data_IF_577078276869
#
_entry.id   IF_577078276869
#
_cell.length_a   1.000
_cell.length_b   1.000
_cell.length_c   1.000
_cell.angle_alpha   90.00
_cell.angle_beta   90.00
_cell.angle_gamma   90.00
#
_symmetry.space_group_name_H-M   'P 1'
#
loop_
_entity.id
_entity.type
_entity.pdbx_description
1 polymer ?
#
# COMPACT_ATOMS: atom_id res chain seq x y z
N UNK A 1 -16.88 13.08 7.74
CA UNK A 1 -15.91 13.32 6.49
C UNK A 1 -16.42 11.80 6.08
N UNK A 2 -16.60 11.38 4.67
CA UNK A 2 -16.94 10.24 4.40
C UNK A 2 -15.44 9.58 3.83
N UNK A 3 -15.12 8.73 3.74
CA UNK A 3 -14.16 7.95 3.53
C UNK A 3 -14.41 6.62 2.81
N UNK A 4 -13.51 6.32 2.26
CA UNK A 4 -13.78 5.11 1.07
C UNK A 4 -12.22 3.87 1.37
N UNK A 5 -12.25 3.07 2.28
CA UNK A 5 -11.34 1.83 2.42
C UNK A 5 -11.44 1.33 0.72
N UNK A 6 -10.25 1.46 -0.03
CA UNK A 6 -10.03 0.97 -1.36
C UNK A 6 -9.31 0.11 -1.57
N UNK A 7 -9.60 -1.48 -1.74
CA UNK A 7 -8.26 -2.47 -2.62
C UNK A 7 -8.66 -2.89 -3.60
N UNK A 8 -7.64 -2.72 -4.86
CA UNK A 8 -7.47 -3.29 -5.60
C UNK A 8 -7.34 -5.05 -5.02
N UNK A 9 -8.00 -6.29 -5.53
CA UNK A 9 -7.38 -7.82 -5.17
C UNK A 9 -7.52 -8.32 -6.07
N UNK A 10 -6.84 -9.89 -6.09
CA UNK A 10 -6.62 -11.03 -7.07
C UNK A 10 -7.17 -12.37 -5.78
N UNK A 11 -6.71 -13.36 -6.55
CA UNK A 11 -7.10 -14.51 -5.61
C UNK A 11 -5.82 -15.08 -5.07
N UNK A 12 -4.74 -14.58 -5.28
CA UNK A 12 -3.11 -14.85 -5.56
C UNK A 12 -3.31 -13.99 -3.82
N UNK A 13 -3.83 -13.45 -3.03
CA UNK A 13 -3.78 -12.97 -1.58
C UNK A 13 -4.74 -13.69 -0.72
N UNK A 14 -5.95 -14.35 -1.67
CA UNK A 14 -6.71 -15.51 -0.88
C UNK A 14 -6.18 -15.73 0.29
N UNK A 15 -4.80 -15.45 0.74
CA UNK A 15 -3.92 -16.13 2.23
C UNK A 15 -4.37 -15.62 3.02
N UNK A 16 -4.52 -14.20 2.60
CA UNK A 16 -4.44 -12.98 3.93
C UNK A 16 -5.81 -11.88 3.92
N UNK A 17 -7.07 -12.57 3.45
CA UNK A 17 -8.14 -11.87 3.05
C UNK A 17 -9.29 -11.65 4.46
N UNK A 18 -9.37 -13.27 5.02
CA UNK A 18 -9.60 -13.06 6.28
C UNK A 18 -9.01 -11.92 7.57
N UNK A 19 -7.90 -12.15 7.38
CA UNK A 19 -6.91 -11.03 8.83
C UNK A 19 -7.25 -9.28 8.30
N UNK A 20 -7.52 -9.51 6.37
CA UNK A 20 -7.33 -8.40 5.89
C UNK A 20 -8.84 -7.50 6.47
N UNK A 21 -10.06 -8.25 6.35
CA UNK A 21 -11.28 -7.81 6.67
C UNK A 21 -11.66 -7.57 8.29
N UNK A 22 -11.12 -8.66 8.96
CA UNK A 22 -10.87 -8.71 10.35
C UNK A 22 -10.21 -6.80 10.75
N UNK A 23 -9.62 -6.75 9.92
CA UNK A 23 -8.29 -5.41 10.42
C UNK A 23 -9.29 -4.32 10.18
N UNK A 24 -9.97 -4.12 8.62
CA UNK A 24 -10.76 -2.89 8.23
C UNK A 24 -11.94 -2.78 9.10
N UNK A 25 -11.96 -4.13 9.73
CA UNK A 25 -13.33 -3.71 10.87
C UNK A 25 -13.14 -3.13 11.59
N UNK A 26 -11.99 -3.35 12.31
CA UNK A 26 -11.14 -2.62 13.75
C UNK A 26 -10.84 -1.41 13.47
N UNK A 27 -10.46 -0.70 11.85
CA UNK A 27 -9.83 0.23 11.29
C UNK A 27 -11.28 1.16 11.64
N UNK A 28 -12.48 0.45 11.25
CA UNK A 28 -14.10 1.31 10.56
C UNK A 28 -14.72 1.27 12.29
N UNK A 29 -14.74 -0.03 13.27
CA UNK A 29 -15.02 0.99 14.44
C UNK A 29 -14.25 1.98 15.40
N UNK A 30 -13.18 1.93 14.85
CA UNK A 30 -11.73 2.50 15.68
C UNK A 30 -12.47 4.03 14.90
N UNK A 31 -12.94 4.75 13.65
CA UNK A 31 -12.65 5.40 13.05
C UNK A 31 -14.34 6.25 13.46
N UNK A 32 -15.21 5.92 14.40
CA UNK A 32 -16.52 6.21 14.71
C UNK A 32 -17.39 7.70 15.01
N UNK A 33 -15.96 8.91 14.25
CA UNK A 33 -16.23 9.87 14.02
C UNK A 33 -16.54 10.35 12.31
N UNK A 34 -16.29 9.14 11.61
CA UNK A 34 -16.38 9.43 10.54
C UNK A 34 -17.37 8.46 9.76
N UNK A 35 -17.44 8.89 8.54
CA UNK A 35 -18.45 7.75 7.56
C UNK A 35 -17.72 6.87 7.01
N UNK A 36 -17.02 5.80 7.71
CA UNK A 36 -16.36 4.79 6.74
C UNK A 36 -16.61 3.80 6.23
N UNK A 37 -17.11 3.65 4.97
CA UNK A 37 -17.11 2.19 4.16
C UNK A 37 -15.91 1.84 3.54
N UNK A 38 -16.10 -0.26 3.16
CA UNK A 38 -14.82 -0.14 2.65
C UNK A 38 -14.68 -1.17 0.96
N UNK A 39 -14.08 -1.06 0.08
CA UNK A 39 -14.65 -1.91 -1.82
C UNK A 39 -13.52 -2.44 -1.51
N UNK A 40 -13.56 -4.21 -2.25
CA UNK A 40 -12.66 -3.93 -2.79
C UNK A 40 -13.03 -4.41 -4.41
N UNK A 41 -11.94 -4.19 -5.11
CA UNK A 41 -12.19 -4.66 -6.12
C UNK A 41 -11.37 -5.90 -6.96
N UNK A 42 -12.03 -6.72 -7.18
CA UNK A 42 -11.65 -8.41 -8.12
C UNK A 42 -11.15 -7.56 -9.30
N UNK A 43 -10.07 -8.46 -9.42
CA UNK A 43 -9.40 -8.68 -11.16
C UNK A 43 -8.57 -9.60 -11.09
N UNK A 44 -8.97 -11.07 -10.21
CA UNK A 44 -8.26 -12.12 -10.45
C UNK A 44 -9.00 -12.40 -12.32
N UNK A 45 -8.81 -13.37 -12.72
CA UNK A 45 -9.06 -13.94 -14.25
C UNK A 45 -10.22 -14.92 -13.89
N UNK A 46 -10.20 -15.53 -12.95
CA UNK A 46 -11.43 -16.35 -12.72
C UNK A 46 -12.67 -15.58 -11.53
N UNK A 47 -13.81 -16.25 -11.76
CA UNK A 47 -14.53 -15.45 -10.57
C UNK A 47 -14.54 -16.25 -9.27
N UNK A 48 -14.33 -17.49 -9.05
CA UNK A 48 -14.19 -18.56 -8.18
C UNK A 48 -14.01 -17.47 -6.58
N UNK A 49 -12.83 -16.75 -6.84
CA UNK A 49 -12.16 -15.91 -5.54
C UNK A 49 -13.71 -14.47 -5.57
N UNK A 50 -14.04 -14.27 -6.54
CA UNK A 50 -15.01 -12.69 -5.88
C UNK A 50 -16.29 -13.67 -5.65
N UNK A 51 -16.76 -14.68 -6.40
CA UNK A 51 -17.99 -15.57 -5.70
C UNK A 51 -18.03 -15.93 -4.17
N UNK A 52 -16.53 -16.33 -4.03
CA UNK A 52 -16.47 -16.87 -2.40
C UNK A 52 -16.46 -15.80 -1.70
N UNK A 53 -16.33 -14.49 -2.21
CA UNK A 53 -16.40 -13.23 -1.15
C UNK A 53 -17.88 -12.67 -1.21
N UNK A 54 -18.68 -12.52 -2.53
CA UNK A 54 -19.78 -12.69 -2.72
C UNK A 54 -20.84 -13.37 -1.52
N UNK A 55 -20.64 -14.51 -1.57
CA UNK A 55 -21.29 -15.29 -0.64
C UNK A 55 -21.38 -15.18 0.91
N UNK A 56 -19.89 -14.40 1.37
CA UNK A 56 -19.78 -14.02 2.92
C UNK A 56 -20.13 -12.18 2.84
N UNK A 57 -20.61 -11.86 1.78
CA UNK A 57 -21.22 -10.26 2.31
C UNK A 57 -20.22 -9.43 1.80
N UNK A 58 -19.43 -10.24 1.46
CA UNK A 58 -18.25 -9.23 1.42
C UNK A 58 -18.81 -8.08 0.32
N UNK A 59 -18.03 -6.64 0.56
CA UNK A 59 -18.16 -5.23 -0.22
C UNK A 59 -17.33 -5.63 -1.47
N UNK A 60 -17.62 -6.15 -2.41
CA UNK A 60 -16.26 -6.66 -3.45
C UNK A 60 -17.45 -6.47 -4.82
N UNK A 61 -16.97 -5.79 -5.84
CA UNK A 61 -16.69 -5.39 -7.56
C UNK A 61 -16.08 -6.25 -8.12
N UNK A 62 -16.89 -6.77 -9.43
CA UNK A 62 -15.62 -7.23 -10.44
C UNK A 62 -15.06 -6.50 -11.32
N UNK A 63 -13.75 -6.56 -11.52
CA UNK A 63 -13.17 -5.62 -12.75
C UNK A 63 -12.99 -6.88 -13.79
N UNK A 64 -12.85 -5.91 -15.04
CA UNK A 64 -12.43 -6.77 -15.86
C UNK A 64 -11.18 -7.24 -15.81
N UNK A 65 -10.75 -8.55 -15.97
CA UNK A 65 -9.20 -8.95 -16.71
C UNK A 65 -8.34 -8.47 -17.49
N UNK A 66 -7.71 -7.87 -17.39
CA UNK A 66 -6.50 -7.16 -17.98
C UNK A 66 -5.24 -8.07 -18.38
N UNK A 67 -4.32 -8.40 -19.43
CA UNK A 67 -3.15 -8.91 -19.42
C UNK A 67 -2.20 -8.47 -19.08
N UNK A 68 -2.13 -7.36 -18.90
CA UNK A 68 -0.65 -6.90 -18.21
C UNK A 68 -1.18 -5.95 -16.88
N UNK A 69 -0.32 -6.95 -15.75
CA UNK A 69 -0.51 -6.88 -13.80
C UNK A 69 -0.59 -5.42 -13.45
N UNK A 70 0.13 -4.54 -14.46
CA UNK A 70 0.47 -3.08 -13.60
C UNK A 70 -0.78 -2.57 -14.12
N UNK A 71 -1.42 -2.41 -15.54
CA UNK A 71 -2.87 -2.16 -16.00
C UNK A 71 -3.88 -2.90 -14.84
N UNK A 72 -3.57 -3.97 -14.59
CA UNK A 72 -4.96 -4.48 -13.60
C UNK A 72 -5.61 -3.61 -12.69
N UNK A 73 -4.34 -3.25 -11.76
CA UNK A 73 -4.15 -3.08 -10.47
C UNK A 73 -4.40 -1.20 -11.04
N UNK A 74 -3.72 -0.41 -11.86
CA UNK A 74 -4.30 0.71 -12.35
C UNK A 74 -5.75 1.07 -12.59
N UNK A 75 -6.10 -0.22 -13.55
CA UNK A 75 -7.70 0.07 -13.57
C UNK A 75 -8.44 -0.13 -11.91
N UNK A 76 -8.24 -1.11 -11.33
CA UNK A 76 -8.86 -1.39 -9.91
C UNK A 76 -8.71 -0.16 -9.29
N UNK A 77 -7.74 0.89 -9.26
CA UNK A 77 -7.62 1.81 -8.61
C UNK A 77 -8.17 2.77 -9.20
N UNK A 78 -8.32 3.09 -10.58
CA UNK A 78 -9.40 3.56 -10.86
C UNK A 78 -10.53 3.76 -10.83
N UNK A 79 -11.00 2.40 -10.43
CA UNK A 79 -12.70 2.00 -10.05
C UNK A 79 -12.80 2.89 -8.88
N UNK A 80 -11.58 2.37 -8.11
CA UNK A 80 -12.12 2.80 -6.74
C UNK A 80 -12.00 4.64 -6.35
N UNK A 81 -11.08 5.24 -7.48
CA UNK A 81 -10.93 6.67 -7.20
C UNK A 81 -12.65 7.34 -8.00
N UNK A 82 -12.77 6.60 -9.14
CA UNK A 82 -14.19 6.88 -9.56
C UNK A 82 -15.54 6.99 -8.60
N UNK A 83 -15.57 5.71 -8.11
CA UNK A 83 -16.43 5.80 -6.91
C UNK A 83 -16.19 6.91 -5.62
N UNK A 84 -15.19 6.96 -5.32
CA UNK A 84 -15.00 8.16 -4.15
C UNK A 84 -15.39 9.39 -5.11
N UNK A 85 -15.45 10.05 -6.04
CA UNK A 85 -15.54 10.81 -6.69
C UNK A 85 -17.34 11.17 -7.27
N UNK A 86 -17.73 9.77 -7.66
CA UNK A 86 -18.90 9.52 -8.02
C UNK A 86 -20.54 9.56 -6.65
N UNK A 87 -19.50 9.30 -5.67
CA UNK A 87 -20.86 9.03 -4.02
C UNK A 87 -20.25 9.74 -3.12
N UNK A 88 -19.63 10.98 -3.38
CA UNK A 88 -19.38 12.20 -2.80
C UNK A 88 -18.48 11.66 -1.23
N UNK A 89 -17.26 10.60 -1.34
CA UNK A 89 -16.22 10.51 -0.48
C UNK A 89 -14.84 11.68 -0.23
N UNK A 90 -14.70 12.37 0.87
CA UNK A 90 -13.89 12.68 1.08
C UNK A 90 -12.57 12.47 0.66
N UNK A 91 -12.33 10.80 0.59
CA UNK A 91 -11.07 10.68 0.89
C UNK A 91 -10.87 9.24 0.51
N UNK A 92 -9.81 8.41 -0.37
CA UNK A 92 -9.57 6.54 -1.12
C UNK A 92 -8.66 6.82 0.51
N UNK A 93 -8.43 5.89 1.64
CA UNK A 93 -7.54 5.22 2.01
C UNK A 93 -7.24 3.90 1.34
N UNK A 94 -6.24 4.19 0.25
CA UNK A 94 -6.26 2.79 -0.45
C UNK A 94 -5.01 2.22 0.31
N UNK A 95 -5.12 0.69 0.74
CA UNK A 95 -4.88 0.02 1.66
C UNK A 95 -4.94 -1.28 0.45
N UNK A 96 -3.63 -1.78 0.23
CA UNK A 96 -3.40 -3.28 0.15
C UNK A 96 -4.25 -4.31 0.76
N UNK A 97 -4.05 -5.46 0.12
CA UNK A 97 -4.81 -6.74 0.83
C UNK A 97 -3.92 -7.39 1.76
N UNK A 98 -2.43 -7.28 1.50
CA UNK A 98 -1.23 -7.79 2.41
C UNK A 98 -0.45 -6.42 3.30
N UNK A 99 -1.42 -5.74 3.58
CA UNK A 99 -0.64 -4.77 4.40
C UNK A 99 -1.37 -4.25 5.55
N UNK A 100 -1.18 -4.57 6.57
CA UNK A 100 -1.84 -4.28 8.42
C UNK A 100 -1.91 -3.87 8.95
N UNK A 101 -2.34 -2.44 8.74
CA UNK A 101 -2.22 -1.18 9.96
C UNK A 101 -2.67 -1.29 11.38
N UNK A 102 -2.62 -0.76 11.93
CA UNK A 102 -2.82 -0.30 13.39
C UNK A 102 -4.70 0.15 13.51
N UNK A 103 -5.25 -0.28 14.16
CA UNK A 103 -6.63 0.14 14.43
C UNK A 103 -7.35 1.85 14.16
N UNK A 104 -6.03 2.32 14.79
CA UNK A 104 -5.82 3.64 14.77
C UNK A 104 -5.68 4.51 13.61
N UNK A 105 -5.25 3.95 12.63
CA UNK A 105 -4.30 4.48 11.37
C UNK A 105 -4.80 5.73 10.60
N UNK A 106 -6.36 5.49 10.52
CA UNK A 106 -6.98 6.21 9.96
C UNK A 106 -7.14 7.60 10.48
N UNK A 107 -7.79 7.70 11.93
CA UNK A 107 -7.33 9.17 12.82
C UNK A 107 -5.59 9.52 13.12
N UNK A 108 -5.20 8.59 13.00
CA UNK A 108 -3.69 9.32 12.81
C UNK A 108 -2.63 10.08 11.73
N UNK A 109 -3.82 9.14 10.56
CA UNK A 109 -3.19 10.04 9.24
C UNK A 109 -4.21 11.44 8.87
N UNK A 110 -5.34 11.24 9.39
CA UNK A 110 -6.18 12.30 9.04
C UNK A 110 -6.13 13.50 10.59
N UNK A 111 -5.60 13.25 11.52
CA UNK A 111 -4.67 14.16 12.52
C UNK A 111 -3.60 15.34 11.69
N UNK A 112 -3.15 14.74 10.68
CA UNK A 112 -2.39 15.45 10.41
C UNK A 112 -2.51 16.80 8.98
N UNK A 113 -3.62 16.80 8.77
CA UNK A 113 -3.97 16.96 7.55
C UNK A 113 -3.66 17.60 6.56
N UNK A 114 -3.12 16.56 5.88
CA UNK A 114 -2.57 16.13 4.61
C UNK A 114 -3.18 15.71 3.78
N UNK A 115 -3.41 16.73 2.53
CA UNK A 115 -3.71 15.93 1.09
C UNK A 115 -3.45 14.55 1.01
N UNK A 116 -2.11 14.16 0.64
CA UNK A 116 -1.79 13.15 0.58
C UNK A 116 -0.62 12.55 1.57
N UNK A 117 -0.74 11.40 2.26
CA UNK A 117 -0.31 11.27 3.51
C UNK A 117 -0.10 9.59 3.19
N UNK A 118 0.96 8.36 3.60
CA UNK A 118 1.62 7.36 3.25
C UNK A 118 1.86 7.03 4.70
N UNK A 119 1.09 5.71 5.08
CA UNK A 119 2.10 5.39 6.16
C UNK A 119 3.36 4.51 6.15
N UNK A 120 3.95 4.56 7.04
CA UNK A 120 5.44 3.83 6.52
C UNK A 120 5.10 2.25 6.81
N UNK A 121 5.19 1.41 5.63
CA UNK A 121 5.68 0.11 5.63
C UNK A 121 6.84 -0.54 4.85
N UNK A 122 7.27 -1.34 5.29
CA UNK A 122 8.23 -2.09 4.56
C UNK A 122 8.53 -3.68 4.24
N UNK A 123 9.00 -4.16 3.65
CA UNK A 123 9.04 -5.38 2.85
C UNK A 123 10.80 -5.84 3.01
N UNK A 124 10.61 -7.19 3.97
CA UNK A 124 11.78 -7.96 3.82
C UNK A 124 11.86 -8.82 2.41
N UNK A 125 13.47 -8.08 1.65
CA UNK A 125 13.08 -8.51 0.28
C UNK A 125 14.74 -9.14 0.25
N UNK A 126 15.33 -10.28 -0.66
CA UNK A 126 16.25 -11.18 -0.69
C UNK A 126 16.63 -10.15 -1.78
N UNK A 127 18.37 -9.81 -1.71
CA UNK A 127 19.12 -8.64 -1.91
C UNK A 127 20.21 -9.66 -2.51
N UNK A 128 20.66 -9.78 -3.68
CA UNK A 128 22.19 -9.85 -4.38
C UNK A 128 23.45 -8.77 -3.98
N UNK A 129 23.83 -8.82 -2.56
CA UNK A 129 25.19 -8.00 -2.34
C UNK A 129 26.61 -8.41 -3.19
N UNK A 130 26.62 -7.91 -3.85
CA UNK A 130 27.86 -7.63 -5.15
C UNK A 130 29.01 -7.23 -4.07
N UNK A 131 30.33 -8.01 -4.03
CA UNK A 131 31.30 -6.73 -3.58
C UNK A 131 32.03 -6.47 -4.80
N UNK A 132 32.02 -5.35 -4.83
CA UNK A 132 33.03 -4.65 -5.75
C UNK A 132 34.32 -4.75 -6.13
N UNK A 133 34.86 -5.54 -5.29
CA UNK A 133 36.21 -5.45 -5.38
C UNK A 133 36.39 -6.83 -5.78
N UNK A 134 35.87 -8.37 -5.30
CA UNK A 134 35.96 -9.75 -5.41
C UNK A 134 35.15 -10.18 -6.39
N UNK A 135 34.07 -9.18 -6.77
CA UNK A 135 33.11 -9.64 -7.79
C UNK A 135 31.87 -10.70 -7.11
N UNK A 136 32.23 -11.64 -6.07
CA UNK A 136 31.36 -12.19 -5.33
C UNK A 136 29.74 -11.37 -5.60
N UNK A 137 28.90 -12.05 -5.57
CA UNK A 137 27.14 -12.22 -4.77
C UNK A 137 27.04 -12.62 -3.86
N UNK A 138 26.84 -12.32 -2.70
CA UNK A 138 26.04 -12.83 -1.47
C UNK A 138 24.60 -12.53 -0.90
N UNK A 139 23.83 -13.30 -1.24
CA UNK A 139 22.70 -13.22 -1.14
C UNK A 139 22.13 -12.73 0.20
N UNK A 140 21.31 -11.69 0.64
CA UNK A 140 21.07 -11.41 2.16
C UNK A 140 19.44 -10.87 2.13
N UNK A 141 18.87 -11.01 3.08
CA UNK A 141 17.82 -10.55 3.38
C UNK A 141 17.49 -9.22 3.76
N UNK A 142 17.19 -8.05 2.84
CA UNK A 142 17.33 -6.67 3.59
C UNK A 142 15.41 -5.86 3.82
N UNK A 143 15.45 -5.05 5.08
CA UNK A 143 14.22 -4.43 4.58
C UNK A 143 14.03 -3.48 4.08
N UNK A 144 13.83 -3.12 2.93
CA UNK A 144 13.54 -2.34 2.18
C UNK A 144 12.10 -1.42 2.05
N UNK A 145 12.87 -0.23 2.38
CA UNK A 145 11.22 0.75 2.70
C UNK A 145 11.09 1.03 1.38
N UNK A 146 9.22 1.25 1.35
CA UNK A 146 8.96 1.78 0.29
C UNK A 146 8.73 2.87 -0.07
N UNK A 147 9.95 3.72 0.37
CA UNK A 147 9.98 5.28 0.54
C UNK A 147 10.71 5.62 -0.30
N UNK A 148 11.08 7.20 -0.64
CA UNK A 148 11.92 7.78 -1.75
C UNK A 148 11.97 9.05 -1.21
N UNK A 149 13.50 9.20 -0.81
CA UNK A 149 13.49 10.85 0.08
C UNK A 149 14.23 11.60 -1.27
N UNK A 150 13.93 13.06 -1.17
CA UNK A 150 14.59 14.22 -1.82
C UNK A 150 15.79 14.42 -1.42
N UNK A 151 16.75 14.12 -2.22
CA UNK A 151 18.09 14.62 -1.88
C UNK A 151 18.36 16.21 -2.30
N UNK A 152 18.15 16.73 -1.49
CA UNK A 152 17.64 18.56 -1.95
C UNK A 152 18.96 18.87 -2.45
N UNK A 153 20.31 18.40 -1.87
CA UNK A 153 22.39 18.77 -2.43
C UNK A 153 21.98 18.10 -4.19
N UNK A 154 21.46 17.64 -4.69
CA UNK A 154 21.84 16.73 -6.29
C UNK A 154 20.05 16.85 -6.97
N UNK A 155 19.09 17.13 -6.11
CA UNK A 155 18.03 17.01 -7.04
C UNK A 155 17.62 15.53 -7.12
N UNK A 156 18.16 14.82 -6.89
CA UNK A 156 17.55 13.42 -6.86
C UNK A 156 16.75 12.43 -5.89
N UNK A 157 16.24 11.27 -6.33
CA UNK A 157 15.57 10.17 -5.58
C UNK A 157 16.43 9.36 -5.27
N UNK A 158 16.43 9.11 -4.24
CA UNK A 158 16.86 8.23 -2.94
C UNK A 158 15.87 7.38 -2.69
N UNK A 159 16.13 5.61 -2.80
CA UNK A 159 15.21 5.13 -1.46
C UNK A 159 15.82 5.23 -0.56
N UNK A 160 14.59 5.24 0.73
CA UNK A 160 15.30 5.70 2.14
C UNK A 160 15.47 4.14 2.72
N UNK A 161 16.13 4.50 3.90
CA UNK A 161 17.06 3.40 4.44
C UNK A 161 15.90 3.36 6.13
N UNK A 162 15.68 2.09 6.77
CA UNK A 162 14.57 2.28 7.51
C UNK A 162 15.31 3.22 8.43
N UNK A 163 16.83 3.32 8.99
CA UNK A 163 17.30 4.16 10.18
C UNK A 163 16.87 5.82 9.50
N UNK A 164 16.52 5.91 8.17
CA UNK A 164 16.45 7.51 8.11
C UNK A 164 14.88 8.35 8.53
N UNK A 165 14.23 6.96 8.08
CA UNK A 165 12.00 6.94 8.03
C UNK A 165 11.32 7.17 9.49
N UNK A 166 12.75 6.00 10.21
CA UNK A 166 11.60 5.12 11.28
C UNK A 166 11.65 5.88 12.06
N UNK A 167 10.58 6.57 12.81
CA UNK A 167 10.28 7.25 14.01
C UNK A 167 10.57 9.03 14.35
N UNK A 168 10.29 9.31 12.71
CA UNK A 168 10.36 10.60 12.40
C UNK A 168 9.05 11.88 12.82
N UNK A 169 8.21 10.87 12.91
CA UNK A 169 7.15 11.90 12.38
C UNK A 169 6.17 12.00 11.29
N UNK A 170 5.81 13.23 11.34
CA UNK A 170 5.59 13.41 9.53
C UNK A 170 6.35 14.18 8.97
N UNK A 171 6.92 13.20 7.81
CA UNK A 171 8.05 13.73 6.39
C UNK A 171 7.61 14.05 5.52
N UNK A 172 7.83 14.83 4.70
CA UNK A 172 8.09 15.54 3.42
C UNK A 172 8.96 14.32 2.50
N UNK A 173 8.58 13.34 1.61
CA UNK A 173 9.20 12.71 1.11
C UNK A 173 9.48 13.44 -0.46
N UNK A 174 10.20 12.39 -1.59
CA UNK A 174 9.79 12.62 -2.78
C UNK A 174 9.13 11.29 -3.64
N UNK A 175 8.72 10.64 -3.01
CA UNK A 175 7.75 9.40 -3.09
C UNK A 175 7.03 7.96 -2.11
N UNK A 176 6.18 7.21 -2.49
CA UNK A 176 5.96 6.41 -1.50
C UNK A 176 5.52 5.12 -2.19
N UNK A 177 5.48 3.91 -1.89
CA UNK A 177 4.06 3.16 -2.08
C UNK A 177 3.25 3.01 -1.25
N UNK A 178 1.97 3.08 -2.46
CA UNK A 178 0.35 2.91 -2.18
C UNK A 178 -0.69 2.27 -1.69
N UNK A 179 0.29 1.71 -1.20
CA UNK A 179 -0.55 0.34 -0.69
C UNK A 179 -0.82 0.57 1.40
N UNK A 180 -0.74 1.73 1.47
CA UNK A 180 -1.63 1.94 2.93
C UNK A 180 -1.44 3.60 3.08
N UNK A 181 -2.30 4.49 1.86
CA UNK A 181 -1.75 5.98 1.62
C UNK A 181 -3.26 6.59 1.88
N UNK A 182 -3.39 7.43 2.06
CA UNK A 182 -4.91 8.65 2.71
C UNK A 182 -4.73 9.83 1.37
N UNK A 183 -5.85 9.98 0.87
CA UNK A 183 -5.73 10.65 -0.65
C UNK A 183 -7.03 11.25 -0.22
N UNK A 184 -6.64 12.76 -0.66
CA UNK A 184 -7.90 13.24 -0.66
C UNK A 184 -8.80 13.54 -1.95
N UNK A 185 -10.09 13.89 -1.85
CA UNK A 185 -10.49 13.82 -3.15
C UNK A 185 -10.16 14.67 -3.98
N UNK A 186 -9.65 15.90 -3.83
CA UNK A 186 -9.55 16.77 -4.73
C UNK A 186 -7.90 16.58 -5.71
N UNK A 187 -6.97 15.50 -5.30
CA UNK A 187 -6.23 14.65 -5.45
C UNK A 187 -6.25 14.20 -6.78
N UNK A 188 -7.35 13.38 -5.93
CA UNK A 188 -7.81 12.66 -7.11
C UNK A 188 -8.73 12.73 -8.44
N UNK A 189 -9.25 14.12 -7.87
CA UNK A 189 -10.14 14.99 -9.41
C UNK A 189 -9.14 15.31 -10.33
N UNK A 190 -8.05 15.29 -10.18
CA UNK A 190 -6.71 15.61 -10.95
C UNK A 190 -5.87 14.48 -11.47
N UNK A 191 -5.98 13.68 -10.76
CA UNK A 191 -4.71 12.38 -10.77
C UNK A 191 -5.58 10.72 -10.73
N UNK A 192 -5.06 10.65 -12.71
CA UNK A 192 -6.09 9.08 -12.75
C UNK A 192 -4.11 8.18 -12.13
N UNK A 193 -4.74 6.88 -12.01
CA UNK A 193 -3.48 6.02 -11.95
C UNK A 193 -3.53 5.27 -13.21
N UNK A 194 -1.98 5.46 -13.47
CA UNK A 194 -1.78 4.41 -14.68
C UNK A 194 -0.59 3.78 -14.72
N UNK A 195 -0.64 3.16 -15.49
CA UNK A 195 0.74 2.61 -16.23
C UNK A 195 1.53 2.88 -17.60
N UNK A 196 2.74 3.58 -17.87
CA UNK A 196 3.32 3.25 -19.09
C UNK A 196 4.28 2.57 -19.32
N UNK A 197 4.21 1.88 -20.16
CA UNK A 197 5.00 0.71 -20.93
C UNK A 197 6.44 0.83 -21.32
N UNK A 198 6.43 2.11 -21.33
CA UNK A 198 7.99 3.07 -22.24
C UNK A 198 8.45 3.28 -20.42
N UNK A 199 7.49 2.91 -19.37
CA UNK A 199 8.38 3.29 -18.03
C UNK A 199 8.76 2.57 -17.39
N UNK A 200 9.94 1.90 -16.34
CA UNK A 200 9.67 1.22 -15.66
C UNK A 200 9.29 0.96 -14.34
N UNK A 201 8.75 2.64 -14.03
CA UNK A 201 8.16 2.81 -12.95
C UNK A 201 6.80 1.48 -12.68
N UNK A 202 6.32 1.26 -11.15
CA UNK A 202 4.87 1.10 -11.22
C UNK A 202 4.03 2.32 -11.11
N UNK A 203 2.39 1.94 -10.60
CA UNK A 203 1.49 3.08 -10.41
C UNK A 203 1.66 4.16 -9.45
N UNK A 204 2.74 3.57 -8.66
CA UNK A 204 3.22 3.93 -6.96
C UNK A 204 4.08 5.34 -7.42
N UNK A 205 5.24 4.98 -8.24
CA UNK A 205 5.61 6.05 -8.49
C UNK A 205 5.28 7.53 -9.73
N UNK A 206 4.56 6.76 -10.81
CA UNK A 206 4.02 7.76 -11.80
C UNK A 206 2.65 8.38 -10.74
N UNK A 207 1.96 8.06 -9.79
CA UNK A 207 0.95 8.49 -8.95
C UNK A 207 1.55 9.56 -7.72
N UNK A 208 2.70 9.30 -7.46
CA UNK A 208 3.77 10.23 -6.55
C UNK A 208 4.44 11.34 -7.58
N UNK A 209 4.55 10.92 -9.12
CA UNK A 209 5.01 11.85 -9.98
C UNK A 209 4.05 12.91 -10.32
N UNK A 210 3.03 12.64 -10.54
CA UNK A 210 1.71 13.25 -11.37
C UNK A 210 1.40 14.43 -10.07
N UNK A 211 1.40 13.69 -8.49
CA UNK A 211 1.05 14.76 -7.38
C UNK A 211 1.71 15.84 -7.42
N UNK A 212 3.12 15.76 -7.85
CA UNK A 212 4.15 16.88 -7.69
C UNK A 212 4.33 17.62 -8.83
N UNK A 213 3.98 16.94 -9.73
CA UNK A 213 3.54 18.27 -11.25
C UNK A 213 2.34 18.78 -10.88
N UNK A 214 1.37 18.33 -10.22
CA UNK A 214 0.16 18.77 -9.63
C UNK A 214 0.45 20.34 -8.75
N UNK A 215 1.43 20.06 -8.07
CA UNK A 215 1.96 20.93 -6.81
C UNK A 215 1.18 20.45 -5.68
N UNK A 216 1.01 19.17 -5.44
CA UNK A 216 0.89 18.48 -4.36
C UNK A 216 1.89 18.11 -3.50
N UNK A 217 2.16 17.89 -2.48
CA UNK A 217 3.70 17.84 -1.62
C UNK A 217 3.20 16.31 -1.13
N UNK A 218 4.61 15.06 -0.74
CA UNK A 218 3.76 14.02 -0.28
C UNK A 218 4.39 14.10 1.09
N UNK A 219 3.93 13.35 2.10
CA UNK A 219 4.04 13.25 3.21
C UNK A 219 4.07 11.29 3.81
N UNK A 220 4.91 11.27 4.80
CA UNK A 220 5.37 10.10 5.67
C UNK A 220 4.92 10.28 6.95
N UNK A 221 3.81 9.20 7.36
CA UNK A 221 3.65 9.35 8.33
C UNK A 221 4.72 8.17 9.12
N UNK A 222 5.79 8.27 10.18
CA UNK A 222 6.50 7.33 10.30
C UNK A 222 6.27 6.68 11.84
N UNK A 223 5.98 7.18 12.21
CA UNK A 223 5.78 7.30 14.03
C UNK A 223 5.59 5.34 13.81
N UNK A 224 4.80 4.48 13.17
CA UNK A 224 4.46 3.39 12.62
C UNK A 224 4.97 2.91 11.97
N UNK A 225 6.03 1.74 12.08
CA UNK A 225 5.89 0.60 11.19
C UNK A 225 4.53 -0.76 10.83
N UNK A 226 3.72 -0.17 9.83
CA UNK A 226 2.52 -1.12 9.50
C UNK A 226 3.13 -2.53 8.82
N UNK A 227 2.42 -3.46 9.58
CA UNK A 227 2.68 -4.95 8.95
C UNK A 227 2.42 -5.12 7.43
N UNK A 228 3.56 -5.90 7.02
CA UNK A 228 2.99 -6.36 5.39
C UNK A 228 3.44 -7.98 5.11
N UNK A 229 2.42 -8.08 4.96
CA UNK A 229 1.99 -9.71 4.86
C UNK A 229 2.75 -10.63 3.86
N UNK A 230 3.39 -11.88 3.20
CA UNK A 230 4.09 -12.59 2.54
C UNK A 230 3.27 -14.04 2.35
N UNK A 231 2.96 -14.05 1.39
CA UNK A 231 2.92 -15.80 1.05
C UNK A 231 3.82 -16.95 1.49
N UNK A 232 5.24 -17.01 1.45
CA UNK A 232 6.09 -17.75 1.24
C UNK A 232 7.12 -17.06 1.47
N UNK A 233 8.01 -17.35 2.52
CA UNK A 233 9.28 -17.81 3.05
C UNK A 233 9.52 -18.87 2.50
N UNK A 234 10.20 -19.60 1.83
CA UNK A 234 11.09 -20.86 1.84
C UNK A 234 11.40 -21.37 3.47
N UNK A 235 11.16 -22.86 4.17
CA UNK A 235 11.04 -22.72 5.43
C UNK A 235 12.84 -22.76 5.71
N UNK A 236 13.47 -22.70 4.55
CA UNK A 236 15.07 -23.22 4.75
C UNK A 236 16.12 -21.84 4.72
N UNK A 237 15.35 -20.59 4.93
CA UNK A 237 16.39 -19.24 5.47
C UNK A 237 16.27 -18.77 6.99
N UNK A 238 14.96 -19.50 7.99
CA UNK A 238 15.74 -19.44 8.95
C UNK A 238 16.47 -20.66 9.63
N UNK A 239 17.44 -21.04 9.84
CA UNK A 239 18.05 -21.86 10.33
C UNK A 239 17.62 -22.10 11.73
N UNK A 240 17.05 -23.35 11.68
CA UNK A 240 16.19 -23.78 12.77
C UNK A 240 16.37 -22.92 14.50
N UNK A 241 15.77 -21.98 14.36
CA UNK A 241 15.63 -21.53 15.92
C UNK A 241 13.79 -21.88 16.11
N UNK A 242 13.88 -22.57 17.28
CA UNK A 242 13.09 -23.47 18.22
C UNK A 242 11.82 -23.11 18.41
N UNK A 243 10.79 -23.65 17.93
CA UNK A 243 9.40 -23.37 18.37
C UNK A 243 9.18 -22.74 20.15
N UNK A 244 8.83 -21.16 19.82
CA UNK A 244 7.85 -20.85 21.01
C UNK A 244 6.87 -21.44 21.26
N UNK A 245 6.72 -22.80 22.11
CA UNK A 245 5.44 -22.89 22.65
C UNK A 245 5.22 -21.57 23.33
N UNK A 246 3.99 -21.52 22.87
CA UNK A 246 3.16 -20.22 24.10
C UNK A 246 2.65 -20.92 24.62
N UNK A 247 3.19 -21.57 25.91
CA UNK A 247 2.91 -22.41 27.44
C UNK A 247 2.08 -20.89 28.21
N UNK A 248 0.82 -21.39 28.53
CA UNK A 248 0.31 -21.15 29.68
C UNK A 248 0.93 -21.86 30.59
#
# INVERSE_FOLDING_TARGET
>A
MKILIGCPTCDRYNYCINEWLERVEKVIKHSKDHEVDYLLVDNSKEDTFFNKLKEKNVNIIKAPHLQNVKDRIAHSRNILRDKVLSDGYDYLFSLDQDVMPEEDILEKLLKTDKKIISAYYSKPTLVGLKNNTTGEVKNAILEITLVWLLDEDSLKIKHAVPQEVRNKGVMKVGGFGIGCVLIHKQVLEKIKFKFLENEKAFDDLLFCKDAKDQGYELFLYSDILVKHLHRTWPKEIYGESESVESTN
#
